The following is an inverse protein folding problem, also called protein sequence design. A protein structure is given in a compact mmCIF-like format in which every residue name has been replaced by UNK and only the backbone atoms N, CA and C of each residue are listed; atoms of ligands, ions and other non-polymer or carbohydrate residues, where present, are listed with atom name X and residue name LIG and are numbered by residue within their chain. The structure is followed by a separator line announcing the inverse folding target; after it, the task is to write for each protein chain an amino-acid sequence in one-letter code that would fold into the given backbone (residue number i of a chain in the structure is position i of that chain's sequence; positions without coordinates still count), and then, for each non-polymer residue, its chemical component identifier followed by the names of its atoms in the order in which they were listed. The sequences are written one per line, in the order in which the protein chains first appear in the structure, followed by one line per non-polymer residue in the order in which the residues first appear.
data_IF_828831193230
#
_entry.id   IF_828831193230
#
_cell.length_a   1.000
_cell.length_b   1.000
_cell.length_c   1.000
_cell.angle_alpha   90.00
_cell.angle_beta   90.00
_cell.angle_gamma   90.00
#
_symmetry.space_group_name_H-M   'P 1'
#
loop_
_entity.id
_entity.type
_entity.pdbx_description
1 polymer ?
#
# COMPACT_ATOMS: atom_id res chain seq x y z
N UNK A 1 50.47 -2.49 16.94
CA UNK A 1 49.42 -3.41 18.12
C UNK A 1 48.29 -2.64 17.79
N UNK A 2 47.51 -3.02 16.80
CA UNK A 2 46.04 -2.43 17.09
C UNK A 2 45.18 -3.78 16.58
N UNK A 3 45.04 -3.72 17.81
CA UNK A 3 44.01 -5.41 18.17
C UNK A 3 42.89 -5.44 17.75
N UNK A 4 42.45 -6.47 16.77
CA UNK A 4 41.21 -6.74 15.80
C UNK A 4 40.50 -7.26 17.24
N UNK A 5 39.22 -6.58 17.49
CA UNK A 5 38.67 -7.08 18.33
C UNK A 5 36.74 -6.54 18.71
N UNK A 6 37.04 -6.17 17.01
CA UNK A 6 35.24 -5.86 17.05
C UNK A 6 34.64 -7.00 16.22
N UNK A 7 35.14 -8.36 15.89
CA UNK A 7 34.52 -9.13 15.37
C UNK A 7 33.37 -10.01 16.23
N UNK A 8 33.81 -9.81 17.46
CA UNK A 8 32.64 -10.85 18.35
C UNK A 8 31.81 -10.22 18.56
N UNK A 9 31.39 -8.50 19.25
CA UNK A 9 30.52 -8.25 19.07
C UNK A 9 29.58 -7.76 18.12
N UNK A 10 29.73 -7.63 17.21
CA UNK A 10 28.91 -7.55 15.98
C UNK A 10 27.84 -9.19 15.43
N UNK A 11 29.00 -10.29 16.20
CA UNK A 11 28.41 -11.24 15.92
C UNK A 11 27.37 -11.60 17.04
N UNK A 12 27.42 -11.03 18.16
CA UNK A 12 26.26 -11.42 19.40
C UNK A 12 25.31 -10.24 18.92
N UNK A 13 24.88 -9.16 18.64
CA UNK A 13 24.19 -8.38 18.10
C UNK A 13 23.54 -8.39 16.80
N UNK A 14 24.15 -9.23 15.77
CA UNK A 14 23.58 -9.53 14.87
C UNK A 14 22.30 -10.96 15.30
N UNK A 15 22.56 -11.97 16.11
CA UNK A 15 22.29 -13.20 17.09
C UNK A 15 21.01 -12.43 17.60
N UNK A 16 20.86 -11.63 18.40
CA UNK A 16 20.24 -10.84 19.01
C UNK A 16 19.20 -10.62 18.22
N UNK A 17 19.28 -9.25 17.38
CA UNK A 17 18.52 -9.26 15.97
C UNK A 17 17.53 -10.62 16.03
N UNK A 18 18.20 -11.59 15.30
CA UNK A 18 17.50 -12.44 14.32
C UNK A 18 16.70 -13.42 15.89
N UNK A 19 17.20 -13.42 17.43
CA UNK A 19 16.02 -13.72 18.34
C UNK A 19 15.09 -12.90 18.49
N UNK A 20 14.81 -11.60 18.62
CA UNK A 20 13.77 -10.74 18.38
C UNK A 20 13.13 -10.89 17.18
N UNK A 21 13.66 -10.46 15.71
CA UNK A 21 12.68 -11.12 14.71
C UNK A 21 11.91 -12.39 14.41
N UNK A 22 12.12 -13.32 15.02
CA UNK A 22 11.91 -14.70 14.81
C UNK A 22 10.41 -14.36 15.65
N UNK A 23 10.76 -13.70 17.34
CA UNK A 23 9.68 -13.64 18.09
C UNK A 23 8.82 -12.86 17.82
N UNK A 24 9.05 -11.71 17.18
CA UNK A 24 7.64 -10.44 16.29
C UNK A 24 7.00 -11.29 15.74
N UNK A 25 7.71 -11.97 14.70
CA UNK A 25 6.67 -12.57 13.70
C UNK A 25 5.71 -13.51 14.46
N UNK A 26 5.95 -14.27 15.42
CA UNK A 26 4.98 -14.96 16.47
C UNK A 26 4.11 -14.02 16.70
N UNK A 27 4.52 -12.95 17.08
CA UNK A 27 3.59 -11.68 17.78
C UNK A 27 2.81 -11.35 16.75
N UNK A 28 3.37 -11.14 15.81
CA UNK A 28 2.44 -10.70 14.73
C UNK A 28 1.23 -11.71 14.23
N UNK A 29 1.61 -12.87 13.90
CA UNK A 29 0.47 -14.08 14.00
C UNK A 29 0.04 -14.24 15.10
N UNK A 30 0.34 -14.20 16.59
CA UNK A 30 -1.33 -13.88 17.50
C UNK A 30 -1.75 -13.04 17.49
N UNK A 31 -1.53 -12.07 16.74
CA UNK A 31 -2.24 -10.73 16.78
C UNK A 31 -3.48 -10.30 15.55
N UNK A 32 -3.18 -11.49 14.33
CA UNK A 32 -3.54 -11.65 13.84
C UNK A 32 -5.25 -12.83 14.00
N UNK A 33 -4.95 -13.33 15.00
CA UNK A 33 -5.93 -14.18 15.63
C UNK A 33 -6.99 -13.14 15.47
N UNK A 34 -6.94 -12.05 16.04
CA UNK A 34 -7.45 -11.22 16.71
C UNK A 34 -7.90 -10.10 15.56
N UNK A 35 -7.66 -9.66 14.65
CA UNK A 35 -7.60 -9.05 13.88
C UNK A 35 -6.98 -9.72 12.70
N UNK A 36 -8.08 -10.02 12.24
CA UNK A 36 -8.16 -11.12 10.59
C UNK A 36 -7.52 -10.03 9.49
N UNK A 37 -7.70 -8.93 9.76
CA UNK A 37 -7.42 -7.89 8.37
C UNK A 37 -5.62 -7.43 9.09
N UNK A 38 -5.10 -7.87 10.09
CA UNK A 38 -3.64 -7.37 10.27
C UNK A 38 -2.51 -8.11 9.56
N UNK A 39 -2.64 -9.50 9.83
CA UNK A 39 -1.50 -10.47 8.48
C UNK A 39 -2.43 -10.52 6.95
N UNK A 40 -1.69 -9.35 6.26
CA UNK A 40 -2.24 -9.54 4.67
C UNK A 40 -1.60 -10.83 4.18
N UNK A 41 -0.47 -11.44 4.46
CA UNK A 41 0.51 -12.16 3.78
C UNK A 41 1.52 -13.00 5.03
N UNK A 42 1.40 -14.21 4.64
CA UNK A 42 2.32 -14.82 5.48
C UNK A 42 3.02 -16.03 4.53
N UNK A 43 4.33 -15.95 4.24
CA UNK A 43 4.82 -16.82 3.58
C UNK A 43 6.71 -17.53 3.90
N UNK A 44 6.21 -17.40 5.07
CA UNK A 44 7.59 -17.79 6.35
C UNK A 44 7.02 -19.17 6.70
N UNK A 45 8.11 -20.31 7.02
CA UNK A 45 7.93 -21.69 7.97
C UNK A 45 6.35 -21.65 7.86
N UNK A 46 6.36 -22.88 7.37
CA UNK A 46 4.38 -23.45 8.18
C UNK A 46 4.86 -23.90 9.37
N UNK A 47 5.51 -24.52 9.72
CA UNK A 47 5.19 -25.01 11.38
C UNK A 47 5.55 -23.90 12.35
N UNK A 48 6.05 -22.85 12.06
CA UNK A 48 5.82 -21.37 12.80
C UNK A 48 4.42 -20.60 13.11
N UNK A 49 3.86 -21.36 12.23
CA UNK A 49 2.50 -20.42 12.06
C UNK A 49 1.69 -21.63 13.00
N UNK A 50 1.96 -22.60 12.36
CA UNK A 50 1.23 -23.67 12.85
C UNK A 50 1.22 -23.94 14.91
N UNK A 51 2.21 -23.61 14.49
CA UNK A 51 2.79 -23.45 16.42
C UNK A 51 2.57 -22.25 17.05
N UNK A 52 2.40 -21.02 16.43
CA UNK A 52 1.55 -19.74 16.88
C UNK A 52 0.14 -20.12 17.05
N UNK A 53 -0.50 -20.70 15.95
CA UNK A 53 -2.22 -20.47 16.39
C UNK A 53 -2.47 -22.06 17.22
N UNK A 54 -1.70 -22.61 17.78
CA UNK A 54 -2.34 -23.85 18.87
C UNK A 54 -2.37 -22.90 20.16
N UNK A 55 -2.48 -21.86 20.50
CA UNK A 55 -2.22 -20.73 21.13
C UNK A 55 -3.01 -19.12 20.99
N UNK A 56 -3.60 -19.15 21.78
CA UNK A 56 -4.46 -17.70 21.84
C UNK A 56 -3.28 -16.93 22.70
N UNK A 57 -3.00 -16.12 22.29
CA UNK A 57 -2.42 -14.90 23.39
C UNK A 57 -3.14 -13.18 22.77
N UNK A 58 -4.20 -13.14 23.76
CA UNK A 58 -4.62 -12.09 24.05
C UNK A 58 -3.76 -10.86 23.41
N UNK A 59 -4.76 -9.57 23.37
CA UNK A 59 -3.44 -8.30 22.68
C UNK A 59 -3.01 -7.55 23.72
N UNK A 60 -3.28 -7.78 24.84
CA UNK A 60 -2.67 -6.67 25.95
C UNK A 60 -1.38 -7.73 26.09
N UNK A 61 -1.14 -8.77 26.32
CA UNK A 61 -0.07 -9.23 26.32
C UNK A 61 0.86 -9.53 25.13
N UNK A 62 0.29 -9.68 24.03
CA UNK A 62 1.17 -8.89 22.62
C UNK A 62 1.86 -7.65 22.78
N UNK A 63 1.04 -6.62 23.19
CA UNK A 63 1.43 -5.14 23.53
C UNK A 63 2.65 -5.21 24.45
N UNK A 64 2.53 -5.92 25.45
CA UNK A 64 3.74 -6.57 26.92
C UNK A 64 4.77 -6.85 26.31
N UNK A 65 4.77 -8.25 24.96
CA UNK A 65 5.74 -8.51 24.32
C UNK A 65 6.57 -7.67 23.52
N UNK A 66 5.67 -6.61 22.89
CA UNK A 66 6.35 -5.57 21.83
C UNK A 66 7.14 -4.98 22.53
N UNK A 67 6.79 -4.64 24.27
CA UNK A 67 7.41 -3.52 24.70
C UNK A 67 9.00 -3.88 25.16
N UNK A 68 8.54 -5.53 25.92
CA UNK A 68 9.80 -6.02 25.73
C UNK A 68 11.01 -6.50 24.78
N UNK A 69 10.29 -6.52 23.22
CA UNK A 69 11.28 -6.40 22.14
C UNK A 69 11.93 -5.37 21.96
N UNK A 70 11.46 -4.31 21.86
CA UNK A 70 11.52 -2.84 21.90
C UNK A 70 12.75 -2.36 22.81
N UNK A 71 12.77 -2.99 24.08
CA UNK A 71 13.29 -3.41 25.48
C UNK A 71 14.69 -3.78 25.16
N UNK A 72 14.16 -4.70 24.17
CA UNK A 72 15.55 -5.72 23.68
C UNK A 72 16.49 -4.82 22.16
N UNK A 73 15.76 -4.42 21.22
CA UNK A 73 16.24 -3.78 20.62
C UNK A 73 17.11 -2.55 20.92
N UNK A 74 16.55 -1.85 21.70
CA UNK A 74 17.23 -0.47 22.34
C UNK A 74 18.59 -0.88 22.91
N UNK A 75 18.61 -1.82 23.34
CA UNK A 75 20.29 -2.31 23.91
C UNK A 75 21.32 -2.46 22.94
N UNK A 76 20.45 -3.01 21.44
CA UNK A 76 21.78 -3.30 20.24
C UNK A 76 21.99 -1.72 19.99
N UNK A 77 23.69 -1.53 19.84
CA UNK A 77 24.25 -0.74 19.30
C UNK A 77 24.18 -0.48 17.65
N UNK A 78 23.34 0.16 17.25
CA UNK A 78 23.48 -0.07 15.63
C UNK A 78 24.96 0.12 15.37
N UNK A 79 26.12 0.83 15.75
CA UNK A 79 27.09 1.41 14.64
C UNK A 79 27.70 0.03 14.75
N UNK A 80 27.50 -0.89 15.76
CA UNK A 80 28.10 -2.37 15.84
C UNK A 80 27.58 -3.22 15.02
N UNK A 81 26.66 -3.08 13.84
CA UNK A 81 25.80 -3.99 13.33
C UNK A 81 26.61 -3.23 11.59
N UNK A 82 26.93 -4.56 11.09
CA UNK A 82 27.87 -4.21 9.76
C UNK A 82 26.47 -4.59 8.65
N UNK A 83 27.18 -3.65 7.56
CA UNK A 83 26.64 -3.83 6.16
C UNK A 83 24.95 -3.24 6.39
N UNK A 84 23.84 -4.03 5.53
CA UNK A 84 22.64 -4.09 5.72
C UNK A 84 21.78 -4.13 7.54
N UNK A 85 22.54 -4.10 8.20
CA UNK A 85 21.75 -4.65 9.99
C UNK A 85 21.65 -3.40 10.32
N UNK A 86 21.88 -2.03 10.14
CA UNK A 86 21.66 -1.23 10.82
C UNK A 86 20.30 -0.88 10.24
N UNK A 87 20.06 -0.51 8.74
CA UNK A 87 18.63 -0.86 8.04
C UNK A 87 17.66 -1.56 8.83
N UNK A 88 18.40 -3.15 8.77
CA UNK A 88 17.07 -3.86 9.39
C UNK A 88 16.71 -3.67 10.87
N UNK A 89 17.98 -3.27 11.86
CA UNK A 89 17.40 -2.73 12.89
C UNK A 89 16.50 -1.89 12.94
N UNK A 90 16.47 -0.78 12.37
CA UNK A 90 15.83 0.82 12.49
C UNK A 90 14.43 0.33 11.91
N UNK A 91 13.88 -0.89 10.87
CA UNK A 91 12.94 -1.48 10.17
C UNK A 91 12.11 -2.16 11.35
N UNK A 92 13.19 -3.25 11.69
CA UNK A 92 12.06 -4.07 12.92
C UNK A 92 11.87 -3.16 14.16
N UNK A 93 12.49 -2.54 14.28
CA UNK A 93 11.86 -1.56 15.61
C UNK A 93 10.97 -0.93 15.31
N UNK A 94 10.97 -0.15 14.03
CA UNK A 94 9.00 0.25 13.34
C UNK A 94 8.19 -0.44 13.58
N UNK A 95 8.47 -1.60 12.36
CA UNK A 95 7.30 -2.88 12.48
C UNK A 95 7.12 -3.20 14.38
N UNK A 96 7.76 -3.47 14.80
CA UNK A 96 7.84 -4.09 16.23
C UNK A 96 6.86 -2.72 16.89
N UNK A 97 6.64 -1.16 17.13
CA UNK A 97 6.23 -0.11 17.75
C UNK A 97 5.11 0.02 17.22
N UNK A 98 4.54 -0.13 15.49
CA UNK A 98 3.31 -0.56 15.17
C UNK A 98 2.42 -1.52 15.68
N UNK A 99 3.40 -2.65 15.48
CA UNK A 99 2.21 -4.13 16.41
C UNK A 99 1.99 -3.92 18.01
N UNK A 100 3.02 -2.78 18.90
CA UNK A 100 2.57 -2.61 20.09
C UNK A 100 1.15 -1.60 19.89
N UNK A 101 1.49 -0.54 19.07
CA UNK A 101 0.28 -0.01 19.19
C UNK A 101 -0.76 -0.76 18.81
N UNK A 102 -1.04 -1.33 17.67
CA UNK A 102 -2.43 -2.15 17.39
C UNK A 102 -2.97 -3.30 17.99
N UNK A 103 -1.69 -4.16 19.02
CA UNK A 103 -2.02 -4.74 20.05
C UNK A 103 -2.64 -3.53 21.37
N UNK A 104 -2.18 -2.67 21.52
CA UNK A 104 -2.74 -1.80 22.71
C UNK A 104 -3.96 -1.35 22.11
N UNK A 105 -4.32 -0.67 20.95
CA UNK A 105 -5.75 -0.92 20.44
C UNK A 105 -6.90 -1.71 20.80
N UNK A 106 -6.29 -2.90 20.39
CA UNK A 106 -6.92 -3.81 20.43
C UNK A 106 -7.50 -4.27 22.08
N UNK A 107 -6.27 -4.14 22.77
CA UNK A 107 -6.42 -3.77 24.02
C UNK A 107 -7.45 -2.94 24.81
N UNK A 108 -7.90 -2.20 23.79
CA UNK A 108 -8.99 -0.86 24.89
C UNK A 108 -8.07 0.20 24.78
N UNK A 109 -7.10 0.47 24.35
CA UNK A 109 -5.83 1.76 24.27
C UNK A 109 -6.73 2.88 23.65
N UNK A 110 -7.27 4.07 23.80
CA UNK A 110 -7.48 5.46 23.13
C UNK A 110 -6.10 5.95 22.97
N UNK A 111 -5.94 6.62 21.85
CA UNK A 111 -5.06 7.77 21.39
C UNK A 111 -5.85 8.67 19.99
N UNK A 112 -5.20 9.64 20.34
CA UNK A 112 -5.78 10.64 18.76
C UNK A 112 -5.40 9.75 17.83
N UNK A 113 -6.32 9.93 16.93
CA UNK A 113 -6.07 9.90 15.11
C UNK A 113 -4.65 9.96 14.68
N UNK A 114 -4.32 11.17 14.63
CA UNK A 114 -2.75 11.45 14.37
C UNK A 114 -1.97 10.64 14.79
N UNK A 115 -2.01 10.11 16.80
CA UNK A 115 -1.12 9.52 16.84
C UNK A 115 -1.09 7.65 16.31
N UNK A 116 -2.51 7.84 16.26
CA UNK A 116 -2.06 6.35 15.74
C UNK A 116 -2.20 6.31 14.25
N UNK A 117 -1.93 7.54 13.47
CA UNK A 117 -1.56 7.27 11.82
C UNK A 117 0.05 7.53 12.28
N UNK A 118 0.49 8.31 12.66
CA UNK A 118 2.10 7.90 13.53
C UNK A 118 2.67 6.99 13.95
N UNK A 119 2.02 6.17 14.91
CA UNK A 119 2.73 4.72 15.47
C UNK A 119 2.13 3.86 14.55
N UNK A 120 1.12 3.72 13.39
CA UNK A 120 0.93 2.68 12.97
C UNK A 120 1.90 2.45 11.45
N UNK A 121 1.75 3.74 10.97
CA UNK A 121 2.02 3.92 9.81
C UNK A 121 3.10 4.92 9.53
N UNK A 122 4.21 5.27 10.23
CA UNK A 122 5.04 6.16 10.52
C UNK A 122 5.28 7.72 9.66
N UNK A 123 3.92 7.92 9.75
CA UNK A 123 3.59 9.47 8.63
C UNK A 123 2.08 10.37 9.35
N UNK A 124 2.32 11.50 9.75
CA UNK A 124 1.39 12.08 10.08
C UNK A 124 0.05 12.23 9.02
N UNK A 125 -0.81 12.61 9.34
CA UNK A 125 -2.39 12.46 8.73
C UNK A 125 -2.41 14.30 8.23
N UNK A 126 -2.39 14.85 6.77
CA UNK A 126 -2.12 15.40 5.85
C UNK A 126 -3.32 16.73 6.83
N UNK A 127 -2.79 18.06 6.54
CA UNK A 127 -3.57 19.17 6.92
C UNK A 127 -5.01 19.43 6.15
N UNK A 128 -6.13 19.72 6.77
CA UNK A 128 -6.89 20.22 5.66
C UNK A 128 -6.54 21.48 4.65
N UNK A 129 -7.18 21.29 3.46
CA UNK A 129 -6.94 22.22 2.43
C UNK A 129 -8.07 22.85 1.57
N UNK A 130 -8.95 23.00 2.24
CA UNK A 130 -10.33 23.01 1.24
C UNK A 130 -10.14 23.77 0.30
N UNK A 131 -9.15 24.25 -0.69
CA UNK A 131 -8.93 25.32 -1.70
C UNK A 131 -8.39 24.01 -2.66
N UNK A 132 -7.77 23.24 -2.19
CA UNK A 132 -7.11 22.09 -3.34
C UNK A 132 -8.38 21.70 -3.70
N UNK A 133 -9.18 20.92 -3.23
CA UNK A 133 -10.55 19.61 -3.42
C UNK A 133 -11.29 20.89 -4.79
N UNK A 134 -11.59 22.73 -4.06
CA UNK A 134 -12.19 23.39 -4.97
C UNK A 134 -11.42 23.75 -6.57
N UNK A 135 -10.22 23.62 -6.32
CA UNK A 135 -9.41 23.59 -7.72
C UNK A 135 -9.52 22.41 -8.35
N UNK A 136 -9.45 20.67 -7.73
CA UNK A 136 -9.71 19.93 -8.15
C UNK A 136 -11.13 19.19 -8.81
N UNK A 137 -12.42 20.05 -8.25
CA UNK A 137 -13.60 20.42 -8.53
C UNK A 137 -13.62 21.43 -9.64
N UNK A 138 -13.04 22.05 -10.30
CA UNK A 138 -13.17 23.52 -11.15
C UNK A 138 -12.34 22.91 -12.15
N UNK A 139 -10.98 21.74 -12.57
CA UNK A 139 -10.64 20.92 -13.44
C UNK A 139 -12.31 20.17 -13.40
N UNK A 140 -12.31 19.26 -13.63
CA UNK A 140 -13.67 18.34 -13.65
C UNK A 140 -14.84 19.03 -13.88
N UNK A 141 -14.92 20.40 -13.46
CA UNK A 141 -15.87 21.02 -14.41
C UNK A 141 -15.73 21.36 -15.60
N UNK A 142 -14.30 21.94 -16.06
CA UNK A 142 -14.17 22.55 -17.14
C UNK A 142 -13.85 20.92 -18.28
N UNK A 143 -13.83 20.16 -17.58
CA UNK A 143 -13.45 19.21 -18.76
C UNK A 143 -14.51 18.01 -19.30
N UNK A 144 -15.80 18.18 -18.27
CA UNK A 144 -16.61 17.04 -17.94
C UNK A 144 -17.74 17.78 -19.43
N UNK A 145 -17.93 16.74 -20.48
CA UNK A 145 -19.21 17.32 -20.98
C UNK A 145 -20.68 17.65 -20.38
N UNK A 146 -21.60 18.16 -20.92
CA UNK A 146 -22.86 18.50 -20.85
C UNK A 146 -22.90 19.73 -19.89
N UNK A 147 -24.51 19.89 -19.03
CA UNK A 147 -24.94 20.64 -18.17
C UNK A 147 -25.25 20.20 -16.67
N UNK A 148 -25.77 20.52 -15.85
CA UNK A 148 -26.03 20.27 -14.67
C UNK A 148 -25.07 20.25 -13.34
N UNK A 149 -25.03 19.35 -12.25
CA UNK A 149 -24.23 19.74 -11.14
C UNK A 149 -23.35 18.21 -11.78
N UNK A 150 -22.22 18.82 -11.03
CA UNK A 150 -20.93 17.95 -10.93
C UNK A 150 -20.78 16.62 -11.11
N UNK A 151 -21.46 16.17 -9.76
CA UNK A 151 -21.72 14.41 -9.22
C UNK A 151 -22.67 14.15 -10.47
N UNK A 152 -23.41 14.25 -10.99
CA UNK A 152 -24.60 14.27 -12.19
C UNK A 152 -23.64 13.69 -12.91
N UNK A 153 -23.10 15.00 -13.74
CA UNK A 153 -22.25 14.75 -14.79
C UNK A 153 -20.89 14.27 -14.93
N UNK A 154 -20.44 13.72 -14.00
CA UNK A 154 -19.03 12.73 -13.22
C UNK A 154 -19.67 10.99 -13.86
N UNK A 155 -20.64 10.73 -13.22
CA UNK A 155 -20.95 9.45 -12.77
C UNK A 155 -21.65 9.53 -14.36
N UNK A 156 -22.43 10.45 -15.28
CA UNK A 156 -22.93 10.11 -16.41
C UNK A 156 -22.08 9.77 -17.74
N UNK A 157 -20.65 10.94 -17.13
CA UNK A 157 -19.54 10.26 -18.20
C UNK A 157 -18.50 9.29 -18.13
N UNK A 158 -18.64 8.67 -16.55
CA UNK A 158 -18.40 6.98 -16.04
C UNK A 158 -18.90 6.15 -16.61
N UNK A 159 -20.32 5.80 -16.54
CA UNK A 159 -21.37 5.10 -16.60
C UNK A 159 -21.07 4.85 -18.33
N UNK A 160 -20.59 5.85 -19.11
CA UNK A 160 -20.37 5.59 -20.36
C UNK A 160 -19.27 4.68 -20.82
N UNK A 161 -18.38 4.34 -19.83
CA UNK A 161 -16.93 3.21 -20.10
C UNK A 161 -16.92 2.58 -18.94
N UNK A 162 -17.97 2.04 -18.59
CA UNK A 162 -18.28 0.81 -18.24
C UNK A 162 -17.56 -0.49 -19.27
N UNK A 163 -17.20 -1.39 -18.95
CA UNK A 163 -16.28 -2.39 -19.85
C UNK A 163 -17.90 -2.98 -19.67
N UNK A 164 -17.78 -3.64 -20.90
CA UNK A 164 -18.96 -4.85 -21.08
C UNK A 164 -18.27 -5.72 -20.64
N UNK A 165 -18.95 -7.11 -20.34
CA UNK A 165 -18.48 -7.94 -18.94
C UNK A 165 -17.91 -8.85 -20.26
N UNK A 166 -18.33 -9.34 -21.30
CA UNK A 166 -17.78 -10.27 -22.42
C UNK A 166 -16.31 -9.67 -22.31
N UNK A 167 -15.89 -8.86 -22.24
CA UNK A 167 -14.83 -8.04 -22.81
C UNK A 167 -13.58 -7.66 -21.47
N UNK A 168 -14.30 -8.08 -20.32
CA UNK A 168 -13.34 -7.48 -18.84
C UNK A 168 -12.50 -8.44 -19.00
N UNK A 169 -12.60 -9.85 -19.31
CA UNK A 169 -11.12 -11.10 -19.41
C UNK A 169 -9.82 -10.13 -20.29
N UNK A 170 -10.46 -9.88 -21.36
CA UNK A 170 -9.63 -9.61 -22.57
C UNK A 170 -8.63 -7.76 -21.91
N UNK A 171 -9.63 -7.30 -21.89
CA UNK A 171 -9.03 -5.98 -21.07
C UNK A 171 -7.91 -6.10 -20.05
N UNK A 172 -8.44 -6.48 -18.80
CA UNK A 172 -7.35 -6.84 -17.65
C UNK A 172 -6.21 -8.06 -18.38
N UNK A 173 -6.24 -8.74 -18.84
CA UNK A 173 -5.17 -9.56 -19.41
C UNK A 173 -4.10 -8.63 -20.40
N UNK A 174 -4.66 -7.54 -21.00
CA UNK A 174 -3.96 -6.82 -21.69
C UNK A 174 -2.76 -5.68 -20.57
N UNK A 175 -3.84 -5.36 -20.15
CA UNK A 175 -3.64 -4.36 -18.71
C UNK A 175 -2.18 -4.78 -17.97
N UNK A 176 -2.20 -6.62 -17.43
CA UNK A 176 -1.25 -6.85 -16.90
C UNK A 176 -0.24 -7.56 -18.22
N UNK A 177 -0.29 -7.90 -18.85
CA UNK A 177 0.67 -8.21 -19.93
C UNK A 177 1.81 -7.01 -20.07
N UNK A 178 1.07 -5.92 -20.48
CA UNK A 178 1.73 -4.60 -20.69
C UNK A 178 2.71 -3.95 -18.96
N UNK A 179 1.46 -4.17 -18.22
CA UNK A 179 2.46 -3.76 -17.13
C UNK A 179 3.82 -4.48 -16.42
N UNK A 180 3.57 -5.96 -17.13
CA UNK A 180 4.66 -7.02 -16.80
C UNK A 180 5.97 -6.79 -17.72
N UNK A 181 5.61 -6.35 -18.64
CA UNK A 181 6.46 -6.26 -19.77
C UNK A 181 7.11 -5.12 -19.35
N UNK A 182 6.75 -4.02 -19.18
CA UNK A 182 7.54 -2.51 -18.90
C UNK A 182 7.88 -2.59 -17.51
N UNK A 183 7.98 -3.25 -16.60
CA UNK A 183 8.07 -3.90 -15.26
C UNK A 183 9.53 -4.43 -15.55
N UNK A 184 9.30 -5.45 -16.31
CA UNK A 184 10.76 -6.56 -16.86
C UNK A 184 11.89 -5.46 -17.35
N UNK A 185 11.46 -4.54 -17.48
CA UNK A 185 12.56 -3.66 -18.85
C UNK A 185 13.22 -2.67 -17.65
N UNK A 186 13.05 -2.59 -16.59
CA UNK A 186 13.53 -2.15 -15.63
C UNK A 186 13.86 -2.45 -14.24
N UNK A 187 12.84 -3.31 -13.67
CA UNK A 187 13.65 -4.33 -12.73
C UNK A 187 13.46 -5.92 -12.68
N UNK A 188 14.54 -6.42 -12.15
CA UNK A 188 14.40 -8.02 -12.42
C UNK A 188 14.17 -8.50 -11.60
N UNK A 189 12.78 -9.22 -12.02
CA UNK A 189 11.67 -9.90 -11.51
C UNK A 189 12.50 -11.52 -10.80
N UNK A 190 11.91 -11.89 -9.76
CA UNK A 190 12.61 -13.03 -9.66
C UNK A 190 12.17 -14.72 -10.41
N UNK A 191 12.87 -15.49 -10.45
CA UNK A 191 12.29 -16.66 -11.67
C UNK A 191 11.41 -17.20 -11.22
N UNK A 192 10.45 -17.00 -12.25
CA UNK A 192 9.45 -18.42 -11.45
C UNK A 192 7.70 -17.42 -11.12
N UNK A 193 7.95 -15.97 -10.68
CA UNK A 193 7.12 -15.09 -10.31
C UNK A 193 5.54 -15.64 -11.44
N UNK A 194 4.51 -15.67 -10.39
CA UNK A 194 3.30 -15.62 -11.14
C UNK A 194 2.36 -15.16 -9.88
N UNK A 195 1.19 -14.39 -11.24
CA UNK A 195 -0.14 -13.49 -10.70
C UNK A 195 -1.05 -14.38 -11.46
N UNK A 196 -1.86 -14.76 -11.08
CA UNK A 196 -3.86 -15.06 -11.37
C UNK A 196 -4.49 -14.16 -10.81
N UNK A 197 -5.61 -13.78 -11.81
CA UNK A 197 -6.85 -13.02 -11.40
C UNK A 197 -7.96 -13.79 -11.08
N UNK A 198 -8.77 -13.52 -10.10
CA UNK A 198 -10.25 -13.68 -9.81
C UNK A 198 -10.91 -12.69 -9.49
N UNK A 199 -11.96 -12.97 -10.00
CA UNK A 199 -13.01 -12.13 -9.61
C UNK A 199 -14.02 -12.65 -7.96
N UNK A 200 -14.31 -12.00 -7.08
CA UNK A 200 -14.91 -12.21 -5.91
C UNK A 200 -15.84 -11.12 -5.34
N UNK A 201 -16.97 -11.44 -4.66
CA UNK A 201 -18.29 -10.66 -4.25
C UNK A 201 -18.46 -10.50 -2.54
N UNK A 202 -18.55 -9.25 -2.11
CA UNK A 202 -19.38 -8.82 -0.67
C UNK A 202 -17.78 -8.60 -0.04
N UNK A 203 -16.88 -7.84 -0.31
CA UNK A 203 -15.88 -7.34 -0.40
C UNK A 203 -15.58 -6.10 0.02
N UNK A 204 -15.30 -5.06 1.23
CA UNK A 204 -15.11 -3.79 1.06
C UNK A 204 -14.05 -2.82 0.16
N UNK A 205 -13.48 -3.52 -0.83
CA UNK A 205 -12.54 -2.63 -1.35
C UNK A 205 -12.79 -3.25 -2.97
N UNK A 206 -11.71 -2.50 -3.98
CA UNK A 206 -12.27 -3.20 -5.18
C UNK A 206 -11.37 -4.04 -5.77
N UNK A 207 -10.06 -4.03 -5.38
CA UNK A 207 -9.24 -4.67 -5.34
C UNK A 207 -8.00 -5.17 -4.35
N UNK A 208 -7.25 -6.10 -4.14
CA UNK A 208 -6.49 -6.52 -3.60
C UNK A 208 -5.97 -7.66 -3.86
N UNK A 209 -4.38 -7.63 -3.44
CA UNK A 209 -3.26 -8.79 -3.90
C UNK A 209 -3.08 -9.36 -2.44
N UNK A 210 -3.61 -10.55 -3.36
CA UNK A 210 -3.07 -12.06 -1.99
C UNK A 210 -1.87 -12.34 -1.99
N UNK A 211 -0.85 -12.17 -1.32
CA UNK A 211 0.74 -12.95 -1.65
C UNK A 211 0.42 -14.00 -0.73
N UNK A 212 0.92 -15.48 -1.85
CA UNK A 212 1.24 -16.37 -1.69
C UNK A 212 2.42 -17.11 -1.17
N UNK A 213 3.54 -16.21 -1.22
CA UNK A 213 4.74 -16.59 -1.30
C UNK A 213 5.48 -17.78 -2.74
N UNK A 214 6.62 -18.10 -2.91
CA UNK A 214 6.87 -18.76 -3.63
C UNK A 214 6.97 -17.37 -5.29
N UNK A 215 6.77 -16.49 -4.88
CA UNK A 215 6.69 -15.16 -6.16
C UNK A 215 5.08 -15.67 -6.82
N UNK A 216 4.38 -16.50 -6.00
CA UNK A 216 3.05 -16.59 -6.38
C UNK A 216 1.88 -15.11 -5.81
N UNK A 217 1.34 -14.42 -6.29
CA UNK A 217 0.19 -13.56 -6.15
C UNK A 217 -1.53 -14.28 -6.66
N UNK A 218 -2.13 -13.90 -6.00
CA UNK A 218 -3.62 -13.56 -6.42
C UNK A 218 -4.25 -12.31 -6.19
N UNK A 219 -4.27 -11.86 -7.97
CA UNK A 219 -5.70 -10.44 -7.71
C UNK A 219 -7.04 -10.67 -7.56
N UNK A 220 -7.67 -10.39 -6.32
CA UNK A 220 -8.99 -10.65 -6.24
C UNK A 220 -9.66 -9.27 -6.94
N UNK A 221 -10.56 -9.18 -7.57
CA UNK A 221 -11.35 -7.99 -8.09
C UNK A 221 -12.41 -8.34 -7.81
N UNK A 222 -13.31 -7.02 -7.11
CA UNK A 222 -14.34 -7.33 -6.39
C UNK A 222 -15.53 -7.08 -7.62
N UNK A 223 -16.53 -7.85 -8.48
CA UNK A 223 -17.57 -7.82 -8.87
C UNK A 223 -19.25 -7.59 -8.35
N UNK A 224 -18.54 -6.79 -7.65
CA UNK A 224 -20.34 -6.30 -7.09
C UNK A 224 -20.40 -4.83 -7.55
N UNK A 225 -19.91 -4.18 -8.10
CA UNK A 225 -19.73 -2.96 -9.03
C UNK A 225 -19.20 -2.84 -10.29
N UNK A 226 -19.94 -2.60 -11.32
CA UNK A 226 -19.61 -2.20 -12.97
C UNK A 226 -17.92 -1.41 -12.64
N UNK A 227 -16.87 -2.13 -13.66
CA UNK A 227 -15.85 -1.63 -13.75
C UNK A 227 -15.58 -0.83 -15.12
N UNK A 228 -15.35 0.35 -14.71
CA UNK A 228 -14.91 1.07 -15.94
C UNK A 228 -13.51 1.09 -16.65
N UNK A 229 -13.55 1.70 -17.55
CA UNK A 229 -11.82 1.55 -18.41
C UNK A 229 -10.87 2.11 -17.35
N UNK A 230 -11.09 2.85 -16.98
CA UNK A 230 -9.76 3.40 -15.97
C UNK A 230 -9.48 3.02 -15.04
N UNK A 231 -10.01 1.51 -14.90
CA UNK A 231 -9.26 0.06 -13.34
C UNK A 231 -8.50 -0.42 -13.54
N UNK A 232 -8.71 -1.03 -14.93
CA UNK A 232 -7.75 -2.38 -15.43
C UNK A 232 -6.35 -2.28 -15.47
N UNK A 233 -5.99 -0.92 -15.79
CA UNK A 233 -4.50 -0.74 -15.62
C UNK A 233 -3.93 -0.13 -14.63
N UNK A 234 -4.46 0.38 -13.85
CA UNK A 234 -4.54 0.79 -12.61
C UNK A 234 -4.56 -0.24 -11.39
N UNK A 235 -5.37 -1.46 -11.41
CA UNK A 235 -5.04 -2.61 -10.97
C UNK A 235 -4.15 -3.36 -11.19
N UNK A 236 -3.75 -3.64 -12.94
CA UNK A 236 -2.72 -4.37 -12.80
C UNK A 236 -1.29 -4.03 -12.70
N UNK A 237 -1.09 -2.46 -12.45
CA UNK A 237 0.05 -1.67 -12.09
C UNK A 237 -0.06 -2.45 -10.54
N UNK A 238 -0.91 -1.95 -9.49
CA UNK A 238 -1.02 -1.31 -8.29
C UNK A 238 -0.23 -3.04 -7.28
N UNK A 239 -1.69 -3.70 -8.07
CA UNK A 239 -1.62 -4.87 -7.40
C UNK A 239 -0.73 -6.08 -7.94
N UNK A 240 -0.17 -5.65 -9.57
CA UNK A 240 0.20 -6.45 -9.97
C UNK A 240 2.19 -5.80 -9.91
N UNK A 241 2.35 -5.30 -11.04
CA UNK A 241 3.68 -4.77 -11.83
C UNK A 241 3.60 -3.42 -12.36
N UNK A 242 4.05 -2.96 -11.44
CA UNK A 242 5.27 -2.67 -11.04
C UNK A 242 5.20 -3.00 -8.82
N UNK A 243 3.56 -2.97 -8.74
CA UNK A 243 3.38 -2.80 -6.94
C UNK A 243 3.81 -3.97 -6.24
N UNK A 244 2.53 -4.35 -5.58
CA UNK A 244 2.31 -5.43 -4.26
C UNK A 244 3.09 -6.62 -4.71
N UNK A 245 2.45 -6.98 -5.76
CA UNK A 245 3.17 -8.68 -6.21
C UNK A 245 4.67 -8.60 -6.52
N UNK A 246 5.30 -7.39 -7.05
CA UNK A 246 6.57 -6.89 -7.56
C UNK A 246 7.25 -7.05 -6.29
N UNK A 247 6.64 -5.94 -5.45
CA UNK A 247 7.23 -5.83 -3.91
C UNK A 247 7.79 -7.10 -3.23
N UNK A 248 6.39 -7.86 -3.19
CA UNK A 248 6.73 -9.26 -1.89
C UNK A 248 7.57 -10.29 -2.38
N UNK A 249 7.11 -10.13 -3.86
CA UNK A 249 8.32 -11.43 -4.85
C UNK A 249 9.58 -10.84 -4.73
N UNK A 250 10.02 -9.48 -4.76
CA UNK A 250 11.71 -8.84 -5.02
C UNK A 250 11.90 -8.95 -3.39
N UNK A 251 11.66 -8.92 -2.41
CA UNK A 251 11.75 -8.96 -0.90
C UNK A 251 11.53 -10.64 -0.23
N UNK A 252 10.54 -10.80 -0.74
CA UNK A 252 10.50 -12.56 -0.45
C UNK A 252 12.28 -13.65 -1.28
N UNK A 253 12.55 -13.06 -2.28
CA UNK A 253 13.92 -13.22 -3.24
C UNK A 253 14.99 -12.96 -2.41
N UNK A 254 15.14 -11.33 -1.75
CA UNK A 254 16.42 -10.54 -1.04
C UNK A 254 16.28 -10.53 0.54
N UNK A 255 15.08 -10.37 0.91
CA UNK A 255 14.99 -10.13 2.06
C UNK A 255 14.96 -11.55 3.36
N UNK A 256 14.11 -12.27 2.85
CA UNK A 256 13.96 -13.79 3.03
C UNK A 256 14.68 -14.55 3.17
N UNK A 257 14.58 -15.23 1.13
CA UNK A 257 15.58 -16.23 0.98
C UNK A 257 17.15 -16.13 1.13
N UNK A 258 17.72 -14.90 0.38
CA UNK A 258 18.99 -14.41 0.29
C UNK A 258 19.59 -14.67 1.34
N UNK A 259 18.74 -13.60 2.38
CA UNK A 259 19.37 -12.60 3.38
C UNK A 259 18.77 -13.49 4.88
N UNK A 260 17.84 -14.33 4.94
CA UNK A 260 17.62 -15.10 6.08
C UNK A 260 16.67 -14.23 7.12
N UNK A 261 16.22 -12.94 6.79
CA UNK A 261 15.45 -11.69 7.67
C UNK A 261 13.91 -12.32 7.53
N UNK A 262 13.76 -13.51 8.66
CA UNK A 262 12.25 -13.85 8.61
C UNK A 262 11.62 -12.84 8.94
N UNK A 263 11.56 -11.80 9.64
CA UNK A 263 10.59 -10.67 9.75
C UNK A 263 9.84 -9.99 8.50
N UNK A 264 10.25 -10.21 7.70
CA UNK A 264 10.08 -10.07 6.32
C UNK A 264 8.96 -11.13 5.82
N UNK A 265 8.69 -12.19 6.11
CA UNK A 265 7.96 -13.08 5.59
C UNK A 265 6.33 -13.23 6.35
N UNK A 266 6.26 -12.13 6.82
CA UNK A 266 4.75 -11.49 7.34
C UNK A 266 4.50 -10.07 6.68
N UNK A 267 3.44 -9.83 6.51
CA UNK A 267 3.31 -8.38 5.99
C UNK A 267 2.37 -8.18 6.73
N UNK A 268 1.81 -7.19 7.90
CA UNK A 268 1.12 -6.58 8.72
C UNK A 268 0.36 -5.64 7.68
N UNK A 269 -0.57 -5.23 7.67
CA UNK A 269 -1.26 -4.23 7.38
C UNK A 269 -1.34 -2.57 8.06
N UNK A 270 -1.28 -2.62 9.31
CA UNK A 270 -0.95 -1.87 10.11
C UNK A 270 0.33 -1.61 10.49
N UNK A 271 1.55 -1.26 9.55
CA UNK A 271 2.55 -1.13 9.82
C UNK A 271 3.14 0.32 8.60
N UNK A 272 4.75 0.19 8.53
CA UNK A 272 4.92 1.49 8.48
C UNK A 272 5.67 0.77 7.17
N UNK A 273 5.78 -0.49 7.13
CA UNK A 273 5.71 -1.21 5.44
C UNK A 273 4.67 -0.62 4.35
N UNK A 274 3.24 -0.28 5.03
CA UNK A 274 2.26 -0.08 4.51
C UNK A 274 1.93 1.11 3.54
N UNK A 275 2.56 1.92 4.69
CA UNK A 275 2.82 3.40 3.94
C UNK A 275 4.02 3.12 2.47
N UNK A 276 4.80 2.64 2.56
CA UNK A 276 5.84 2.33 1.42
C UNK A 276 5.37 1.69 0.44
N UNK A 277 4.56 0.68 0.89
CA UNK A 277 4.02 -0.30 -0.18
C UNK A 277 2.95 0.03 -0.80
N UNK A 278 2.39 1.05 -0.42
CA UNK A 278 0.68 1.69 -1.11
C UNK A 278 1.78 2.87 -2.03
N UNK A 279 2.63 3.30 -1.44
CA UNK A 279 3.34 4.67 -2.07
C UNK A 279 4.13 3.99 -3.61
N UNK A 280 4.65 2.89 -2.95
CA UNK A 280 5.45 2.62 -4.56
C UNK A 280 4.79 1.78 -5.54
N UNK A 281 3.10 0.95 -4.82
CA UNK A 281 2.46 0.65 -5.97
C UNK A 281 1.77 1.98 -6.39
N UNK A 282 1.03 3.02 -6.12
CA UNK A 282 0.52 4.08 -6.38
C UNK A 282 1.86 4.60 -7.70
N UNK A 283 2.73 5.26 -7.30
CA UNK A 283 3.74 5.90 -8.48
C UNK A 283 4.24 4.47 -9.21
N UNK A 284 3.92 3.33 -8.80
CA UNK A 284 4.75 2.39 -9.85
C UNK A 284 3.80 2.45 -11.29
N UNK A 285 2.86 2.72 -11.25
CA UNK A 285 2.19 3.18 -12.66
C UNK A 285 2.79 4.20 -13.65
N UNK A 286 2.88 5.39 -12.81
CA UNK A 286 4.21 6.43 -13.40
C UNK A 286 5.17 6.01 -13.90
N UNK A 287 6.32 5.27 -13.07
CA UNK A 287 7.60 4.84 -13.50
C UNK A 287 7.41 4.05 -14.73
N UNK A 288 5.97 3.58 -14.73
CA UNK A 288 6.23 2.52 -16.24
C UNK A 288 5.36 2.50 -17.44
N UNK A 289 4.64 3.66 -17.08
CA UNK A 289 3.62 4.55 -18.25
C UNK A 289 4.00 6.30 -17.81
N UNK A 290 5.11 7.18 -18.08
CA UNK A 290 5.45 8.40 -18.26
C UNK A 290 4.56 8.81 -19.37
N UNK A 291 4.61 10.19 -18.80
CA UNK A 291 3.91 11.08 -19.50
C UNK A 291 2.67 10.80 -20.50
N UNK A 292 2.84 11.13 -21.82
CA UNK A 292 1.94 10.22 -22.51
C UNK A 292 1.42 9.18 -22.73
N UNK A 293 2.36 8.63 -22.18
CA UNK A 293 2.49 6.68 -22.52
C UNK A 293 0.89 6.12 -22.02
N UNK A 294 0.48 6.37 -20.93
CA UNK A 294 -0.34 6.19 -20.40
C UNK A 294 -1.81 6.02 -21.30
N UNK A 295 -2.04 7.53 -21.68
CA UNK A 295 -3.20 7.75 -22.62
C UNK A 295 -3.04 7.55 -24.18
N UNK A 296 -1.43 6.61 -24.25
CA UNK A 296 -1.63 6.35 -25.83
C UNK A 296 -2.03 4.47 -25.89
N UNK A 297 -1.25 3.68 -24.12
CA UNK A 297 -1.55 2.86 -23.99
C UNK A 297 -3.65 2.69 -24.21
N UNK A 298 -4.18 3.63 -23.29
CA UNK A 298 -5.76 3.48 -23.35
C UNK A 298 -6.27 3.47 -24.62
N UNK A 299 -5.72 4.44 -25.93
CA UNK A 299 -6.24 4.91 -26.71
C UNK A 299 -6.27 3.38 -27.92
N UNK A 300 -4.75 3.31 -28.08
CA UNK A 300 -4.64 2.40 -28.79
C UNK A 300 -4.46 0.39 -28.37
N UNK A 301 -4.66 0.35 -27.33
CA UNK A 301 -5.31 -1.26 -27.00
C UNK A 301 -6.48 -1.28 -26.13
N UNK A 302 -6.45 -0.39 -24.48
CA UNK A 302 -7.41 -0.46 -24.18
C UNK A 302 -8.90 -0.37 -24.75
N UNK A 303 -9.21 0.63 -25.10
CA UNK A 303 -10.13 1.24 -25.54
C UNK A 303 -10.64 0.65 -26.89
N UNK A 304 -10.25 0.03 -28.03
CA UNK A 304 -10.41 -0.87 -29.00
C UNK A 304 -11.04 -2.25 -28.08
N UNK A 305 -10.26 -2.98 -27.24
CA UNK A 305 -10.49 -4.00 -26.84
C UNK A 305 -12.12 -3.76 -25.93
N UNK A 306 -11.75 -2.66 -25.27
CA UNK A 306 -13.19 -2.81 -24.52
C UNK A 306 -14.54 -2.32 -25.18
N UNK A 307 -14.14 -1.45 -26.54
CA UNK A 307 -15.54 -1.21 -27.47
C UNK A 307 -15.74 0.54 -27.89
N UNK A 308 -14.84 0.57 -26.57
CA UNK A 308 -14.76 2.15 -26.93
C UNK A 308 -14.59 3.11 -27.81
N UNK A 309 -14.80 4.61 -28.06
CA UNK A 309 -14.02 5.11 -29.10
C UNK A 309 -12.49 5.57 -28.50
N UNK A 310 -11.52 5.37 -29.20
CA UNK A 310 -10.31 5.80 -29.11
C UNK A 310 -9.73 7.61 -28.66
N UNK A 311 -10.39 8.11 -29.25
CA UNK A 311 -10.66 9.65 -29.13
C UNK A 311 -11.13 10.49 -27.82
N UNK A 312 -11.46 9.27 -27.09
CA UNK A 312 -11.93 9.56 -26.12
C UNK A 312 -11.00 9.47 -24.31
N UNK A 313 -9.51 8.42 -24.81
CA UNK A 313 -9.00 8.78 -24.09
C UNK A 313 -8.40 9.34 -23.24
N UNK A 314 -7.72 10.02 -23.93
CA UNK A 314 -7.33 12.05 -23.13
C UNK A 314 -8.37 12.23 -22.12
N UNK A 315 -9.61 12.41 -22.50
CA UNK A 315 -10.17 13.09 -21.38
C UNK A 315 -11.05 12.03 -20.57
N UNK A 316 -11.23 10.66 -20.52
CA UNK A 316 -11.55 9.90 -19.58
C UNK A 316 -9.73 9.83 -19.01
N UNK A 317 -8.50 9.80 -19.36
CA UNK A 317 -7.52 9.66 -18.70
C UNK A 317 -7.58 11.18 -17.43
N UNK A 318 -7.51 12.14 -18.11
CA UNK A 318 -7.86 13.55 -17.40
C UNK A 318 -8.64 13.29 -16.02
N UNK A 319 -9.68 13.37 -16.53
CA UNK A 319 -10.76 13.24 -15.58
C UNK A 319 -10.80 11.93 -14.33
N UNK A 320 -10.31 10.48 -14.93
CA UNK A 320 -9.87 9.50 -13.72
C UNK A 320 -8.55 9.90 -12.82
N UNK A 321 -7.74 10.73 -13.42
CA UNK A 321 -6.74 11.18 -12.33
C UNK A 321 -7.11 12.24 -11.65
N UNK A 322 -8.11 13.23 -12.05
CA UNK A 322 -8.25 14.10 -11.18
C UNK A 322 -9.30 13.69 -9.91
N UNK A 323 -10.22 12.81 -10.66
CA UNK A 323 -11.35 12.20 -9.59
C UNK A 323 -10.26 11.18 -8.38
N UNK A 324 -9.22 10.56 -8.95
CA UNK A 324 -7.94 9.74 -8.34
C UNK A 324 -7.67 10.67 -7.14
N UNK A 325 -6.98 11.58 -7.95
CA UNK A 325 -6.41 12.61 -6.50
C UNK A 325 -7.37 13.27 -5.26
N UNK A 326 -8.47 13.06 -5.65
CA UNK A 326 -9.78 13.78 -4.97
C UNK A 326 -10.00 12.79 -3.89
N UNK A 327 -9.77 11.17 -4.36
CA UNK A 327 -10.56 10.03 -3.12
C UNK A 327 -9.38 10.06 -2.52
N UNK A 328 -8.16 9.88 -2.99
CA UNK A 328 -6.92 10.07 -1.94
C UNK A 328 -6.49 10.61 -1.04
N UNK A 329 -6.88 12.11 -0.79
CA UNK A 329 -6.51 13.03 0.15
C UNK A 329 -8.24 13.07 0.57
N UNK A 330 -9.29 12.95 -0.07
CA UNK A 330 -10.66 13.14 0.58
C UNK A 330 -10.92 11.71 1.55
N UNK A 331 -10.51 10.32 1.14
CA UNK A 331 -10.69 9.42 2.31
C UNK A 331 -9.61 9.90 3.20
N UNK A 332 -8.20 10.14 3.29
CA UNK A 332 -7.50 10.49 4.48
C UNK A 332 -8.19 11.90 5.44
N UNK A 333 -8.94 12.72 4.80
CA UNK A 333 -10.12 13.42 5.72
C UNK A 333 -10.76 13.03 6.44
N UNK A 334 -11.63 12.30 5.89
CA UNK A 334 -12.53 11.51 6.09
C UNK A 334 -12.75 10.69 7.36
N UNK A 335 -11.66 10.11 7.43
CA UNK A 335 -10.84 9.14 8.28
C UNK A 335 -10.69 10.04 9.48
N UNK A 336 -9.60 10.94 9.32
CA UNK A 336 -9.47 11.96 10.23
C UNK A 336 -11.14 12.17 11.05
N UNK A 337 -11.52 12.87 10.30
CA UNK A 337 -13.18 13.83 10.74
C UNK A 337 -13.78 12.54 11.91
N UNK A 338 -13.89 11.47 11.41
CA UNK A 338 -15.45 10.30 11.65
C UNK A 338 -13.94 9.91 12.52
N UNK A 339 -13.07 8.99 12.13
CA UNK A 339 -12.24 7.77 13.57
C UNK A 339 -11.91 9.29 14.45
N UNK A 340 -11.82 10.35 14.09
CA UNK A 340 -11.35 11.40 14.97
C UNK A 340 -12.33 12.15 15.58
N UNK A 341 -13.51 11.53 15.76
CA UNK A 341 -14.81 11.93 16.10
C UNK A 341 -15.33 13.73 15.88
N UNK A 342 -14.40 14.18 15.27
CA UNK A 342 -15.12 15.49 14.36
C UNK A 342 -16.33 15.72 13.63
N UNK A 343 -16.54 14.64 12.74
CA UNK A 343 -17.63 14.39 12.02
C UNK A 343 -18.33 12.74 12.73
N UNK A 344 -19.42 13.23 12.28
CA UNK A 344 -20.68 12.02 12.73
C UNK A 344 -20.93 11.40 11.43
N UNK A 345 -21.15 10.01 11.61
CA UNK A 345 -21.14 9.08 10.09
C UNK A 345 -22.13 10.03 9.05
N UNK A 346 -23.01 10.64 9.16
CA UNK A 346 -23.89 11.01 8.37
C UNK A 346 -23.01 12.31 7.96
N UNK A 347 -22.23 12.78 8.57
CA UNK A 347 -21.82 14.49 7.56
C UNK A 347 -20.54 13.87 6.70
N UNK A 348 -19.82 12.46 7.37
CA UNK A 348 -18.89 11.60 6.23
C UNK A 348 -19.64 11.27 5.40
N UNK A 349 -20.46 10.41 5.60
CA UNK A 349 -20.87 10.21 4.23
C UNK A 349 -21.41 10.95 3.25
N UNK A 350 -22.03 12.32 3.61
CA UNK A 350 -22.22 13.38 2.59
C UNK A 350 -20.78 14.28 2.21
N UNK A 351 -19.86 13.88 3.20
CA UNK A 351 -18.43 14.31 2.36
C UNK A 351 -18.03 13.63 1.38
N UNK A 352 -18.26 12.77 1.80
CA UNK A 352 -17.92 11.39 0.41
C UNK A 352 -18.94 11.58 -0.72
N UNK A 353 -20.00 11.39 -0.61
CA UNK A 353 -21.01 12.24 -2.22
C UNK A 353 -20.91 13.56 -2.20
N UNK A 354 -21.05 15.01 -1.53
CA UNK A 354 -20.74 16.02 -2.20
C UNK A 354 -19.20 16.44 -2.55
N UNK A 355 -18.11 16.07 -2.18
CA UNK A 355 -16.81 16.51 -2.11
C UNK A 355 -16.06 15.61 -2.76
N UNK A 356 -16.13 14.21 -2.56
CA UNK A 356 -15.42 13.32 -3.40
C UNK A 356 -16.21 12.55 -4.54
N UNK A 357 -17.29 13.08 -5.17
CA UNK A 357 -18.40 12.84 -6.04
C UNK A 357 -18.41 11.47 -6.28
N UNK A 358 -18.68 10.81 -4.93
CA UNK A 358 -18.99 9.33 -5.09
C UNK A 358 -20.71 9.14 -5.10
N UNK A 359 -21.00 8.10 -6.03
CA UNK A 359 -22.29 7.54 -5.81
C UNK A 359 -22.64 6.49 -4.37
N UNK A 360 -23.86 7.03 -4.45
CA UNK A 360 -24.33 6.41 -3.08
C UNK A 360 -23.60 5.10 -2.47
N UNK A 361 -23.54 4.09 -3.35
CA UNK A 361 -23.20 2.99 -2.83
C UNK A 361 -22.02 2.79 -2.90
N UNK A 362 -21.10 3.84 -3.53
CA UNK A 362 -19.65 3.63 -3.29
C UNK A 362 -19.26 4.48 -2.03
N UNK A 363 -19.97 5.65 -1.81
CA UNK A 363 -19.90 6.19 -0.60
C UNK A 363 -20.05 5.02 0.65
N UNK A 364 -21.23 4.70 0.49
CA UNK A 364 -21.34 3.40 1.89
C UNK A 364 -19.95 2.60 1.93
N UNK A 365 -19.36 1.95 0.52
CA UNK A 365 -18.35 0.81 0.51
C UNK A 365 -17.24 2.22 1.33
N UNK A 366 -17.07 3.04 1.00
CA UNK A 366 -15.96 3.95 1.13
C UNK A 366 -15.87 4.36 2.88
N UNK A 367 -17.15 3.91 3.13
CA UNK A 367 -17.35 4.51 4.77
C UNK A 367 -17.22 3.50 5.49
N UNK A 368 -17.51 1.92 5.18
CA UNK A 368 -17.14 0.77 5.64
C UNK A 368 -15.66 0.44 6.09
N UNK A 369 -14.83 0.90 4.62
CA UNK A 369 -13.27 0.84 4.69
C UNK A 369 -12.88 1.99 5.58
N UNK A 370 -13.44 2.67 5.54
CA UNK A 370 -12.89 3.96 6.56
C UNK A 370 -13.15 3.04 8.09
N UNK A 371 -13.76 2.48 8.10
CA UNK A 371 -14.23 2.33 9.65
C UNK A 371 -13.44 0.67 10.26
N UNK A 372 -13.47 0.17 9.33
CA UNK A 372 -12.67 -1.22 9.15
C UNK A 372 -11.16 -0.55 9.58
N UNK A 373 -10.37 0.36 8.32
CA UNK A 373 -9.31 0.31 8.41
C UNK A 373 -8.59 1.18 8.75
N UNK A 374 -9.53 2.34 9.74
CA UNK A 374 -9.04 3.43 10.41
C UNK A 374 -8.22 4.60 9.80
N UNK A 375 -6.99 4.50 10.11
CA UNK A 375 -6.13 5.77 9.81
C UNK A 375 -5.31 5.10 8.35
N UNK A 376 -5.45 4.25 7.71
CA UNK A 376 -4.83 3.37 6.74
C UNK A 376 -4.81 3.95 5.35
N UNK A 377 -6.48 5.15 5.37
CA UNK A 377 -6.19 5.93 4.41
C UNK A 377 -5.34 7.17 4.52
N UNK A 378 -4.46 7.58 5.34
CA UNK A 378 -3.05 8.49 5.54
C UNK A 378 -1.76 8.04 5.00
N UNK A 379 -1.73 6.18 5.12
CA UNK A 379 -0.83 5.99 4.42
C UNK A 379 -1.22 5.49 3.00
N UNK A 380 -1.84 5.91 2.47
CA UNK A 380 -2.24 5.70 0.62
C UNK A 380 -1.59 7.17 0.09
N UNK A 381 -2.18 7.87 1.09
CA UNK A 381 -2.44 9.76 0.18
C UNK A 381 -0.74 9.95 0.80
N UNK A 382 -0.32 9.67 2.27
CA UNK A 382 1.12 9.93 2.73
C UNK A 382 2.02 9.02 2.15
N UNK A 383 1.68 7.96 1.60
CA UNK A 383 2.82 6.82 1.08
C UNK A 383 3.18 7.46 -0.30
N UNK A 384 2.47 7.90 -1.09
CA UNK A 384 2.24 8.15 -2.47
C UNK A 384 3.12 9.24 -2.27
N UNK A 385 2.45 10.46 -2.00
CA UNK A 385 3.27 11.81 -1.79
C UNK A 385 4.88 11.89 -1.57
N UNK A 386 5.58 10.74 -0.39
CA UNK A 386 6.91 10.68 0.07
C UNK A 386 7.88 9.71 -0.94
N UNK A 387 7.15 8.72 -1.30
CA UNK A 387 7.29 7.66 -2.56
C UNK A 387 8.35 8.49 -3.52
N UNK A 388 7.15 9.34 -3.88
CA UNK A 388 7.06 10.11 -5.31
C UNK A 388 8.16 11.46 -4.99
N UNK A 389 8.16 11.96 -3.73
CA UNK A 389 9.03 12.82 -3.46
C UNK A 389 10.62 12.45 -3.73
N UNK A 390 10.43 11.17 -3.25
CA UNK A 390 12.01 10.37 -2.89
C UNK A 390 12.71 10.58 -4.14
N UNK A 391 11.83 9.39 -4.87
CA UNK A 391 12.08 9.38 -6.15
C UNK A 391 12.47 10.30 -7.44
N UNK A 392 11.19 11.24 -7.00
CA UNK A 392 12.10 12.31 -7.85
C UNK A 392 11.77 12.05 -9.54
N UNK A 393 12.31 13.27 -10.04
CA UNK A 393 12.27 13.16 -11.75
C UNK A 393 13.53 13.24 -12.22
N UNK A 394 14.75 12.87 -11.68
CA UNK A 394 15.93 12.21 -12.15
C UNK A 394 16.35 11.46 -12.76
N UNK A 395 17.87 11.64 -13.23
CA UNK A 395 18.28 10.13 -14.03
C UNK A 395 18.28 8.61 -13.14
N UNK A 396 18.78 9.09 -11.77
CA UNK A 396 18.45 8.19 -11.16
C UNK A 396 17.08 7.62 -10.48
N UNK A 397 15.87 8.03 -11.12
CA UNK A 397 14.41 7.39 -10.38
C UNK A 397 14.29 6.23 -10.43
N UNK A 398 15.19 5.47 -11.56
CA UNK A 398 14.87 3.85 -11.69
C UNK A 398 15.37 3.08 -10.30
N UNK A 399 16.82 3.88 -10.08
CA UNK A 399 17.07 3.23 -8.79
C UNK A 399 17.22 3.48 -7.60
N UNK A 400 16.08 4.48 -7.11
CA UNK A 400 15.50 4.98 -6.08
C UNK A 400 14.44 4.27 -5.85
N UNK A 401 13.25 4.13 -7.20
CA UNK A 401 12.43 3.01 -7.23
C UNK A 401 12.87 2.02 -6.79
N UNK A 402 13.77 1.13 -7.74
CA UNK A 402 14.44 0.32 -6.88
C UNK A 402 14.61 0.17 -5.86
N UNK A 403 15.30 0.76 -4.72
CA UNK A 403 15.25 0.81 -3.76
C UNK A 403 14.52 0.84 -2.38
N UNK A 404 13.41 1.71 -3.06
CA UNK A 404 12.21 1.72 -2.60
C UNK A 404 11.98 0.15 -1.67
N UNK A 405 11.35 -0.61 -3.67
CA UNK A 405 11.03 -1.96 -3.43
C UNK A 405 11.73 -3.05 -2.67
N UNK A 406 12.81 -2.80 -2.40
CA UNK A 406 13.80 -4.16 -2.74
C UNK A 406 14.45 -4.14 -0.90
N UNK A 407 14.69 -2.50 -0.57
CA UNK A 407 15.34 -2.43 0.84
C UNK A 407 14.43 -2.43 2.23
N UNK A 408 14.63 -2.73 3.35
CA UNK A 408 13.69 -2.50 4.44
C UNK A 408 13.75 -0.98 4.80
N UNK A 409 13.11 -0.33 3.81
CA UNK A 409 13.05 1.56 4.33
C UNK A 409 11.55 1.79 5.25
N UNK A 410 12.08 2.36 5.64
CA UNK A 410 10.75 3.29 6.50
C UNK A 410 10.31 4.43 5.87
N UNK A 411 8.85 4.89 6.18
CA UNK A 411 8.53 6.12 6.08
C UNK A 411 9.74 7.40 5.83
N UNK A 412 10.12 7.71 6.95
CA UNK A 412 11.28 8.33 7.73
C UNK A 412 12.80 8.56 6.64
N UNK A 413 13.08 7.40 6.25
CA UNK A 413 13.82 7.29 5.22
C UNK A 413 13.98 7.73 3.78
N UNK A 414 12.73 8.31 3.20
CA UNK A 414 12.20 8.66 2.23
C UNK A 414 12.02 10.14 2.51
N UNK A 415 12.18 10.94 3.09
CA UNK A 415 12.09 12.06 3.72
C UNK A 415 13.31 12.88 3.69
N UNK A 416 14.33 12.15 3.64
CA UNK A 416 15.96 12.73 3.84
C UNK A 416 16.45 12.34 2.69
N UNK A 417 16.91 13.51 1.33
CA UNK A 417 17.18 13.53 0.66
C UNK A 417 18.78 12.89 0.25
N UNK A 418 18.90 11.57 1.02
CA UNK A 418 20.26 11.06 1.15
C UNK A 418 19.91 10.13 -0.27
N UNK A 419 21.07 10.73 -1.23
CA UNK A 419 21.23 9.37 -2.56
C UNK A 419 21.35 7.98 -1.86
N UNK A 420 21.31 6.95 -2.25
CA UNK A 420 21.26 5.29 -2.06
C UNK A 420 23.04 5.47 -2.17
N UNK A 421 23.42 5.40 -0.88
CA UNK A 421 24.66 5.31 -0.57
C UNK A 421 25.43 4.02 -0.66
#
# INVERSE_FOLDING_TARGET
MESFNHTGGSAAEARDLDAVARFYVKCALWLGVHDPNFVEAYFGPAAVREEALMVTVPPDRVAGYAADLLATLDRIDPDRLEGAGRMRHACLQGMVRALEARAGLLAGMTISFDAEAEALFGVAAPEDEPAWYEGLHAALDADLPGTGDLPGRYRTFMDSFIIPPDRLEQVFAAAFAESRRRTAEHLPLPAGVRLEAAYVTGEPWEACNRYLGDGTSLVRVSADLPVTIDRPLTYACREGYPGHHTMWAIREAGLVRARGWIEHSVVPLASPLTTVAEGAARLGEEMIFPGSERVGFLEEVLFPLAGFDPSDAALVDAVSTAAMDLVLLGNARVARGLIGGALSREEAYGFLQDVLLLDPETAKAHLRFIEEFRAYPVALSEGYRLVRDYVGSGTDRWERFAHVLTEPVLPGDLTSSGSPG
#
